data_IF_143543223279
#
_entry.id   IF_143543223279
#
_cell.length_a   1.000
_cell.length_b   1.000
_cell.length_c   1.000
_cell.angle_alpha   90.00
_cell.angle_beta   90.00
_cell.angle_gamma   90.00
#
_symmetry.space_group_name_H-M   'P 1'
#
loop_
_entity.id
_entity.type
_entity.pdbx_description
1 polymer ?
#
# COMPACT_ATOMS: atom_id res chain seq x y z
N UNK A 1 5.13 18.35 6.22
CA UNK A 1 4.73 18.52 7.92
C UNK A 1 5.11 17.58 8.94
N UNK A 2 4.99 16.04 8.70
CA UNK A 2 4.98 15.25 9.84
C UNK A 2 6.31 14.93 10.31
N UNK A 3 8.00 15.37 9.32
CA UNK A 3 8.57 14.89 9.70
C UNK A 3 9.32 16.77 10.11
N UNK A 4 10.26 17.16 11.03
CA UNK A 4 10.91 17.93 11.09
C UNK A 4 12.31 17.99 10.26
N UNK A 5 12.61 19.28 9.84
CA UNK A 5 13.61 19.47 8.94
C UNK A 5 14.17 18.61 7.64
N UNK A 6 13.26 18.18 6.97
CA UNK A 6 12.80 17.45 6.07
C UNK A 6 13.03 18.25 4.28
N UNK A 7 13.58 17.71 3.91
CA UNK A 7 13.81 18.30 2.42
C UNK A 7 12.90 17.35 1.60
N UNK A 8 11.70 18.16 0.69
CA UNK A 8 10.62 17.91 0.07
C UNK A 8 10.67 18.58 -1.56
N UNK A 9 10.25 17.34 -2.32
CA UNK A 9 10.38 17.54 -4.04
C UNK A 9 9.29 17.01 -3.99
N UNK A 10 8.29 18.36 -4.76
CA UNK A 10 6.95 17.90 -5.49
C UNK A 10 6.93 18.75 -7.08
N UNK A 11 6.39 17.49 -7.80
CA UNK A 11 6.20 17.80 -9.33
C UNK A 11 5.46 17.63 -9.42
N UNK A 12 4.59 18.16 -10.87
CA UNK A 12 3.52 17.90 -11.91
C UNK A 12 3.59 17.18 -12.95
N UNK A 13 3.55 15.92 -13.37
CA UNK A 13 4.36 15.85 -14.37
C UNK A 13 3.16 15.99 -15.49
N UNK A 14 4.14 15.95 -16.89
CA UNK A 14 3.77 16.34 -18.05
C UNK A 14 4.42 14.99 -18.99
N UNK A 15 3.56 15.44 -20.35
CA UNK A 15 4.59 14.99 -21.42
C UNK A 15 5.79 15.59 -22.41
N UNK A 16 5.41 16.74 -21.27
CA UNK A 16 6.60 17.64 -21.92
C UNK A 16 7.98 17.93 -20.85
N UNK A 17 7.78 17.11 -19.57
CA UNK A 17 8.32 16.76 -18.42
C UNK A 17 9.50 16.82 -19.19
N UNK A 18 10.91 17.37 -18.45
CA UNK A 18 12.06 17.04 -18.92
C UNK A 18 12.79 16.48 -17.80
N UNK A 19 14.24 15.58 -17.84
CA UNK A 19 14.73 15.25 -16.31
C UNK A 19 15.39 16.16 -15.71
N UNK A 20 15.83 17.28 -16.73
CA UNK A 20 16.87 18.78 -15.72
C UNK A 20 15.29 18.84 -15.00
N UNK A 21 14.06 19.10 -14.62
CA UNK A 21 13.21 19.32 -14.36
C UNK A 21 13.13 18.85 -12.64
N UNK A 22 13.42 17.23 -13.04
CA UNK A 22 12.90 16.33 -12.45
C UNK A 22 14.74 15.86 -11.37
N UNK A 23 15.73 16.16 -12.23
CA UNK A 23 16.61 15.51 -11.08
C UNK A 23 17.84 16.82 -11.69
N UNK A 24 17.77 17.75 -11.77
CA UNK A 24 18.32 18.55 -12.33
C UNK A 24 19.12 19.55 -12.89
N UNK A 25 19.33 20.72 -13.62
CA UNK A 25 20.18 21.06 -14.53
C UNK A 25 21.51 20.78 -14.78
N UNK A 26 21.77 20.36 -15.96
CA UNK A 26 22.89 19.94 -15.84
C UNK A 26 24.34 21.38 -15.90
N UNK A 27 25.71 20.84 -15.09
CA UNK A 27 26.08 22.62 -14.49
C UNK A 27 27.11 22.33 -15.50
N UNK A 28 27.13 23.76 -16.70
CA UNK A 28 27.91 24.56 -16.99
C UNK A 28 29.14 24.69 -17.32
N UNK A 29 29.57 25.00 -15.46
CA UNK A 29 30.83 25.01 -15.50
C UNK A 29 31.57 23.46 -15.19
N UNK A 30 30.80 22.26 -14.86
CA UNK A 30 31.51 21.24 -14.64
C UNK A 30 31.77 20.38 -16.66
N UNK A 31 30.53 20.95 -17.23
CA UNK A 31 30.87 20.79 -18.73
C UNK A 31 31.86 21.15 -18.98
N UNK A 32 32.27 22.93 -19.10
CA UNK A 32 33.12 23.80 -19.74
C UNK A 32 35.15 23.46 -19.04
N UNK A 33 34.83 23.38 -17.42
CA UNK A 33 35.98 23.18 -17.38
C UNK A 33 37.16 21.88 -16.70
N UNK A 34 35.91 21.06 -16.52
CA UNK A 34 36.04 19.87 -16.65
C UNK A 34 35.58 18.07 -17.55
N UNK A 35 35.13 19.16 -18.48
CA UNK A 35 34.57 17.76 -19.47
C UNK A 35 33.35 16.82 -19.08
N UNK A 36 33.17 17.17 -17.98
CA UNK A 36 32.17 16.15 -17.17
C UNK A 36 30.48 16.36 -17.35
N UNK A 37 30.19 15.59 -17.09
CA UNK A 37 28.29 15.96 -17.22
C UNK A 37 27.86 15.43 -15.81
N UNK A 38 27.95 16.69 -15.31
CA UNK A 38 27.22 16.93 -13.67
C UNK A 38 25.69 17.48 -13.47
N UNK A 39 24.97 17.03 -13.05
CA UNK A 39 23.90 17.99 -12.56
C UNK A 39 23.96 18.90 -11.40
N UNK A 40 23.08 19.45 -10.99
CA UNK A 40 22.89 20.06 -9.76
C UNK A 40 22.04 19.70 -9.42
N UNK A 41 22.01 19.00 -8.37
CA UNK A 41 20.92 18.23 -7.82
C UNK A 41 20.02 19.14 -6.37
N UNK A 42 20.86 20.19 -6.08
CA UNK A 42 20.43 21.22 -5.12
C UNK A 42 18.96 21.32 -5.26
N UNK A 43 17.76 21.04 -4.52
CA UNK A 43 16.33 21.50 -5.10
C UNK A 43 15.48 20.43 -5.88
N UNK A 44 16.59 19.51 -6.25
CA UNK A 44 15.89 18.59 -6.93
C UNK A 44 15.14 17.46 -6.48
N UNK A 45 15.13 16.34 -6.95
CA UNK A 45 14.38 15.20 -6.63
C UNK A 45 15.73 14.03 -5.92
N UNK A 46 16.74 13.94 -6.66
CA UNK A 46 18.01 13.37 -5.85
C UNK A 46 18.26 13.58 -4.27
N UNK A 47 17.98 15.21 -3.90
CA UNK A 47 18.11 15.68 -2.72
C UNK A 47 17.11 15.48 -1.74
N UNK A 48 15.97 15.06 -1.99
CA UNK A 48 15.03 15.06 -1.45
C UNK A 48 14.43 13.66 -0.33
N UNK A 49 13.65 13.97 0.43
CA UNK A 49 13.43 12.61 1.39
C UNK A 49 12.26 12.15 1.48
N UNK A 50 11.18 13.64 1.03
CA UNK A 50 9.86 12.96 0.48
C UNK A 50 9.96 13.71 -0.65
N UNK A 51 9.10 12.64 -1.24
CA UNK A 51 8.82 12.88 -3.02
C UNK A 51 7.30 13.01 -3.16
N UNK A 52 6.72 14.04 -4.09
CA UNK A 52 5.19 13.92 -4.37
C UNK A 52 5.42 13.99 -5.94
N UNK A 53 4.88 12.62 -6.63
CA UNK A 53 4.85 13.13 -8.24
C UNK A 53 3.48 12.96 -8.89
N UNK A 54 2.32 13.91 -9.62
CA UNK A 54 1.55 13.85 -9.39
C UNK A 54 1.78 13.60 -10.96
N UNK A 55 0.52 13.23 -11.37
CA UNK A 55 0.33 12.64 -13.01
C UNK A 55 1.51 11.61 -13.28
N UNK A 56 2.29 11.21 -12.68
CA UNK A 56 3.61 10.13 -12.97
C UNK A 56 3.13 9.31 -14.01
N UNK A 57 2.30 9.02 -14.97
CA UNK A 57 2.47 7.76 -15.97
C UNK A 57 2.16 8.74 -17.37
N UNK A 58 1.92 10.13 -17.35
CA UNK A 58 2.39 11.01 -18.40
C UNK A 58 3.46 11.71 -18.77
N UNK A 59 4.41 11.05 -18.00
CA UNK A 59 6.00 11.15 -17.99
C UNK A 59 6.94 10.72 -19.18
N UNK A 60 7.68 11.25 -19.66
CA UNK A 60 8.34 10.22 -20.74
C UNK A 60 9.17 9.12 -19.93
N UNK A 61 9.67 7.99 -21.01
CA UNK A 61 10.57 7.04 -20.57
C UNK A 61 11.54 7.32 -20.18
N UNK A 62 12.62 8.33 -20.32
CA UNK A 62 13.94 8.47 -19.81
C UNK A 62 13.33 9.01 -18.08
N UNK A 63 12.87 10.08 -17.79
CA UNK A 63 12.21 10.10 -16.61
C UNK A 63 12.00 9.28 -16.11
N UNK A 64 11.00 8.17 -16.30
CA UNK A 64 10.58 7.20 -15.76
C UNK A 64 11.41 5.72 -15.41
N UNK A 65 12.41 5.81 -16.54
CA UNK A 65 13.51 4.86 -16.19
C UNK A 65 14.84 5.08 -15.00
N UNK A 66 15.01 6.35 -14.90
CA UNK A 66 15.68 6.99 -13.52
C UNK A 66 15.26 6.69 -12.52
N UNK A 67 13.78 7.09 -12.57
CA UNK A 67 12.88 6.92 -11.22
C UNK A 67 13.36 5.02 -10.90
N UNK A 68 13.12 4.27 -11.81
CA UNK A 68 13.44 2.89 -11.75
C UNK A 68 14.50 2.60 -10.84
N UNK A 69 15.46 2.93 -10.86
CA UNK A 69 16.80 2.71 -10.35
C UNK A 69 16.85 3.35 -9.19
N UNK A 70 15.98 4.95 -8.57
CA UNK A 70 16.20 5.82 -7.87
C UNK A 70 15.44 5.01 -6.80
N UNK A 71 13.91 4.61 -7.45
CA UNK A 71 13.28 3.69 -6.27
C UNK A 71 13.77 2.02 -5.45
N UNK A 72 14.55 1.71 -6.54
CA UNK A 72 14.90 0.34 -6.14
C UNK A 72 16.59 0.35 -5.42
N UNK A 73 17.19 1.20 -5.84
CA UNK A 73 18.76 1.18 -5.77
C UNK A 73 18.98 2.28 -4.54
N UNK A 74 17.74 3.05 -4.24
CA UNK A 74 18.52 4.49 -3.93
C UNK A 74 19.68 4.97 -4.51
N UNK A 75 20.10 4.98 -5.52
CA UNK A 75 21.17 5.76 -5.77
C UNK A 75 20.34 6.60 -7.25
N UNK A 76 21.54 7.76 -7.66
CA UNK A 76 21.84 8.47 -8.51
C UNK A 76 22.68 8.38 -9.57
N UNK A 77 22.51 8.23 -10.27
CA UNK A 77 24.42 8.20 -11.32
C UNK A 77 23.86 10.01 -11.91
N UNK A 78 25.04 10.35 -11.03
CA UNK A 78 25.44 11.79 -11.73
C UNK A 78 26.50 12.00 -12.23
N UNK A 79 25.87 11.61 -13.84
CA UNK A 79 27.83 11.51 -14.56
C UNK A 79 28.55 10.78 -14.74
N UNK A 80 29.79 10.56 -14.12
CA UNK A 80 30.52 9.25 -13.66
C UNK A 80 30.17 8.50 -11.95
N UNK A 81 29.78 9.68 -11.17
CA UNK A 81 29.55 9.14 -9.83
C UNK A 81 27.88 8.98 -9.39
N UNK A 82 27.98 8.11 -8.30
CA UNK A 82 26.82 7.96 -7.34
C UNK A 82 26.69 8.28 -6.46
N UNK A 83 25.61 8.72 -6.37
CA UNK A 83 24.99 9.73 -4.98
C UNK A 83 23.78 8.64 -4.78
N UNK A 84 23.90 8.40 -3.03
CA UNK A 84 22.81 8.17 -2.43
C UNK A 84 21.84 9.13 -2.35
N UNK A 85 20.64 8.28 -2.87
CA UNK A 85 18.97 9.33 -2.09
C UNK A 85 18.59 9.15 -0.77
N UNK A 86 18.28 10.29 0.13
CA UNK A 86 17.90 10.46 0.83
C UNK A 86 16.32 9.94 1.08
N UNK A 87 15.51 9.60 -0.15
CA UNK A 87 14.63 9.22 0.16
C UNK A 87 14.16 8.37 1.24
N UNK A 88 12.57 8.67 1.53
CA UNK A 88 12.43 8.05 2.94
C UNK A 88 10.55 7.57 2.17
N UNK A 89 10.42 8.41 1.96
CA UNK A 89 8.94 8.15 1.09
C UNK A 89 8.61 8.94 -0.17
N UNK A 90 8.08 8.23 -0.94
CA UNK A 90 7.76 8.48 -2.77
C UNK A 90 6.25 8.16 -2.71
N UNK A 91 5.56 9.72 -2.61
CA UNK A 91 4.01 9.14 -3.01
C UNK A 91 3.76 9.92 -4.36
N UNK A 92 2.39 8.96 -5.60
CA UNK A 92 2.64 9.37 -6.65
C UNK A 92 1.08 9.42 -6.82
N UNK A 93 0.74 10.46 -7.50
CA UNK A 93 -0.57 10.32 -8.04
C UNK A 93 -1.15 10.59 -9.47
N UNK A 94 -2.49 10.02 -10.09
CA UNK A 94 -2.22 9.60 -11.51
C UNK A 94 -3.86 9.74 -11.46
N UNK A 95 -4.75 10.11 -12.24
CA UNK A 95 -6.26 9.78 -12.49
C UNK A 95 -6.32 8.83 -13.32
N UNK A 96 -5.36 8.16 -14.15
CA UNK A 96 -5.11 7.29 -15.12
C UNK A 96 -4.13 5.80 -14.40
N UNK A 97 -4.54 4.88 -14.87
CA UNK A 97 -3.71 3.73 -14.62
C UNK A 97 -2.41 3.26 -15.81
N UNK A 98 -1.21 3.28 -15.43
CA UNK A 98 -0.13 2.54 -16.40
C UNK A 98 -1.16 2.19 -17.81
N UNK A 99 -0.70 1.99 -19.04
CA UNK A 99 -0.97 0.97 -19.94
C UNK A 99 -0.89 -0.24 -20.20
N UNK A 100 -1.04 -0.97 -20.75
CA UNK A 100 -0.73 -2.08 -20.75
C UNK A 100 0.75 -2.43 -21.84
N UNK A 101 1.27 -3.18 -21.31
CA UNK A 101 2.78 -3.48 -22.19
C UNK A 101 3.28 -2.05 -22.99
N UNK A 102 3.19 -0.78 -22.04
CA UNK A 102 3.76 0.59 -22.33
C UNK A 102 5.56 0.32 -21.47
N UNK A 103 5.86 -0.21 -20.93
CA UNK A 103 6.86 -0.73 -20.03
C UNK A 103 7.49 -0.17 -18.48
N UNK A 104 5.92 0.26 -18.25
CA UNK A 104 6.05 0.63 -16.87
C UNK A 104 5.73 -0.02 -16.06
N UNK A 105 4.94 -0.99 -16.51
CA UNK A 105 4.33 -1.80 -15.31
C UNK A 105 5.79 -2.79 -13.96
N UNK A 106 6.72 -2.62 -14.30
CA UNK A 106 8.01 -2.34 -13.96
C UNK A 106 8.09 -1.56 -12.34
N UNK A 107 8.00 0.08 -12.87
CA UNK A 107 7.43 1.05 -12.01
C UNK A 107 6.28 0.61 -10.90
N UNK A 108 5.15 0.41 -11.69
CA UNK A 108 4.12 0.18 -10.96
C UNK A 108 4.31 -1.06 -10.14
N UNK A 109 4.56 -2.13 -9.89
CA UNK A 109 5.40 -3.10 -9.25
C UNK A 109 6.16 -2.51 -7.95
N UNK A 110 6.67 -1.90 -8.38
CA UNK A 110 7.66 -1.05 -6.99
C UNK A 110 6.36 0.02 -6.00
N UNK A 111 5.25 0.50 -6.55
CA UNK A 111 4.34 1.09 -5.76
C UNK A 111 3.86 0.42 -4.95
N UNK A 112 3.59 -0.11 -3.55
CA UNK A 112 3.37 -1.00 -3.17
C UNK A 112 1.76 -0.56 -2.42
N UNK A 113 1.64 0.39 -2.16
CA UNK A 113 0.33 0.43 -1.80
C UNK A 113 -0.10 1.77 -2.61
N UNK A 114 -1.63 1.09 -2.81
CA UNK A 114 -2.34 1.59 -4.05
C UNK A 114 -3.95 1.81 -3.61
N UNK A 115 -4.00 3.26 -3.43
CA UNK A 115 -5.27 3.98 -3.29
C UNK A 115 -5.77 4.71 -4.14
N UNK A 116 -7.00 4.19 -4.62
CA UNK A 116 -8.30 4.13 -5.07
C UNK A 116 -9.34 4.82 -4.51
N UNK A 117 -9.59 6.04 -4.90
CA UNK A 117 -10.28 7.40 -4.64
C UNK A 117 -11.53 7.22 -5.50
N UNK A 118 -12.46 6.70 -5.33
CA UNK A 118 -13.97 7.09 -5.77
C UNK A 118 -14.27 8.55 -5.51
N UNK A 119 -15.28 8.78 -6.72
CA UNK A 119 -15.81 10.40 -6.59
C UNK A 119 -16.87 10.43 -5.33
N UNK A 120 -17.04 11.62 -4.67
CA UNK A 120 -17.80 11.46 -3.25
C UNK A 120 -19.05 11.47 -3.81
N UNK A 121 -19.78 10.50 -2.84
CA UNK A 121 -21.01 9.90 -3.41
C UNK A 121 -22.18 10.34 -2.01
N UNK A 122 -21.42 10.57 -0.93
CA UNK A 122 -22.26 11.08 0.24
C UNK A 122 -22.68 12.62 0.13
N UNK A 123 -24.18 12.41 0.07
CA UNK A 123 -24.24 14.51 0.42
C UNK A 123 -23.69 15.34 1.68
N UNK A 124 -23.16 14.69 2.71
CA UNK A 124 -22.76 15.09 3.65
C UNK A 124 -21.34 15.50 3.65
N UNK A 125 -20.75 14.25 2.92
CA UNK A 125 -19.46 14.48 2.39
C UNK A 125 -18.90 15.19 1.20
N UNK A 126 -19.87 15.90 0.29
CA UNK A 126 -20.22 16.64 -0.47
C UNK A 126 -20.26 17.75 0.28
N UNK A 127 -21.32 18.10 0.87
CA UNK A 127 -21.39 19.21 1.71
C UNK A 127 -20.14 19.57 2.65
N UNK A 128 -19.67 19.24 3.57
CA UNK A 128 -17.97 19.52 3.91
C UNK A 128 -17.28 19.56 3.20
N UNK A 129 -16.99 19.14 1.80
CA UNK A 129 -16.12 19.82 0.75
C UNK A 129 -16.50 21.01 0.28
N UNK A 130 -17.47 21.33 0.01
CA UNK A 130 -17.58 22.62 -0.59
C UNK A 130 -17.66 23.63 0.52
N UNK A 131 -17.93 23.29 1.83
CA UNK A 131 -17.76 24.35 3.28
C UNK A 131 -16.52 24.17 3.78
N UNK A 132 -15.58 22.91 2.77
CA UNK A 132 -14.11 23.15 4.01
C UNK A 132 -13.30 24.30 3.52
N UNK A 133 -12.30 24.79 4.25
CA UNK A 133 -11.31 25.46 4.22
C UNK A 133 -10.25 24.40 3.01
N UNK A 134 -8.92 25.06 2.37
CA UNK A 134 -8.24 24.25 2.22
C UNK A 134 -6.91 24.13 2.52
N UNK A 135 -6.91 25.11 3.69
CA UNK A 135 -6.01 25.24 4.98
C UNK A 135 -5.75 23.85 5.38
N UNK A 136 -4.94 23.42 5.47
CA UNK A 136 -4.68 22.00 6.68
C UNK A 136 -4.17 22.49 7.67
N UNK A 137 -4.11 22.33 8.99
CA UNK A 137 -3.75 23.37 10.14
C UNK A 137 -2.29 22.57 10.44
N UNK A 138 -1.62 23.58 11.06
CA UNK A 138 -0.15 23.20 11.36
C UNK A 138 -0.34 21.88 12.03
N UNK A 139 0.67 21.19 12.33
CA UNK A 139 1.29 19.48 12.69
C UNK A 139 2.24 20.57 14.05
N UNK A 140 2.20 20.00 15.36
CA UNK A 140 2.76 20.49 16.80
C UNK A 140 3.95 19.98 16.27
N UNK A 141 5.04 20.74 16.75
CA UNK A 141 6.09 20.32 16.64
C UNK A 141 6.69 18.74 17.86
N UNK A 142 6.05 18.80 18.66
CA UNK A 142 5.79 17.64 19.33
C UNK A 142 5.44 16.22 19.05
N UNK A 143 4.29 16.58 17.40
CA UNK A 143 3.87 15.72 16.57
C UNK A 143 5.00 15.26 15.75
N UNK A 144 5.91 16.22 15.03
CA UNK A 144 6.52 15.99 14.19
C UNK A 144 7.63 14.82 14.59
N UNK A 145 7.74 14.05 13.37
CA UNK A 145 9.19 12.56 12.92
C UNK A 145 10.28 13.22 13.09
N UNK A 146 11.25 12.87 14.52
CA UNK A 146 12.64 13.22 14.45
C UNK A 146 13.50 11.94 13.32
N UNK A 147 14.72 12.81 12.35
CA UNK A 147 15.17 11.70 11.68
C UNK A 147 15.54 10.58 12.76
N UNK A 148 15.95 10.77 14.33
CA UNK A 148 16.50 9.68 14.54
C UNK A 148 15.48 8.79 15.05
N UNK A 149 14.58 9.42 15.79
CA UNK A 149 13.09 8.56 16.09
C UNK A 149 13.06 7.47 14.41
N UNK A 150 12.48 7.85 13.73
CA UNK A 150 12.73 7.26 12.56
C UNK A 150 13.30 6.39 12.10
N UNK A 151 14.41 6.24 12.10
CA UNK A 151 15.95 5.21 12.06
C UNK A 151 15.75 4.55 13.08
N UNK A 152 15.24 4.77 14.56
CA UNK A 152 14.61 3.59 15.31
C UNK A 152 13.34 2.81 15.29
N UNK A 153 12.76 3.46 14.62
CA UNK A 153 11.18 2.59 14.37
C UNK A 153 11.59 1.49 13.06
N UNK A 154 12.35 2.09 12.07
CA UNK A 154 13.10 1.23 11.25
C UNK A 154 13.26 -0.35 11.43
N UNK A 155 14.63 0.09 12.78
CA UNK A 155 15.00 -1.19 13.32
C UNK A 155 14.01 -1.97 14.09
N UNK A 156 13.24 -1.26 15.03
CA UNK A 156 12.11 -2.11 15.53
C UNK A 156 11.01 -2.48 14.83
N UNK A 157 10.72 -2.51 13.91
CA UNK A 157 9.65 -2.62 12.79
C UNK A 157 10.79 -4.04 12.47
N UNK A 158 11.67 -4.03 11.58
CA UNK A 158 12.42 -5.40 11.37
C UNK A 158 12.54 -6.44 12.24
N UNK A 159 12.68 -6.17 13.64
CA UNK A 159 12.38 -6.81 14.46
C UNK A 159 11.10 -7.67 15.12
N UNK A 160 10.34 -6.94 14.25
CA UNK A 160 8.48 -7.21 14.91
C UNK A 160 8.50 -9.23 14.01
N UNK A 161 8.02 -9.82 14.98
CA UNK A 161 8.32 -11.28 14.68
C UNK A 161 6.84 -11.95 13.45
N UNK A 162 7.38 -12.78 12.64
CA UNK A 162 6.35 -13.43 11.89
C UNK A 162 5.64 -14.74 12.91
N UNK A 163 4.45 -14.95 13.16
CA UNK A 163 4.45 -16.20 13.51
C UNK A 163 3.97 -17.23 12.69
N UNK A 164 3.85 -18.20 12.92
CA UNK A 164 4.21 -19.19 11.99
C UNK A 164 2.62 -19.48 11.41
N UNK A 165 1.52 -19.34 12.12
CA UNK A 165 0.15 -19.28 11.95
C UNK A 165 -0.12 -17.93 11.02
N UNK A 166 0.20 -17.04 10.99
CA UNK A 166 0.15 -15.90 10.30
C UNK A 166 1.06 -16.27 8.95
N UNK A 167 2.21 -17.02 9.11
CA UNK A 167 3.07 -17.00 8.05
C UNK A 167 2.00 -18.01 7.20
N UNK A 168 1.36 -19.38 7.60
CA UNK A 168 0.74 -20.10 6.97
C UNK A 168 -0.87 -19.61 6.10
N UNK A 169 -1.36 -18.42 6.75
CA UNK A 169 -2.22 -18.12 5.85
C UNK A 169 -1.80 -16.88 5.09
N UNK A 170 -0.73 -16.48 5.21
CA UNK A 170 -0.32 -15.53 3.93
C UNK A 170 -0.21 -16.55 2.44
N UNK A 171 0.86 -17.62 3.07
CA UNK A 171 0.81 -19.06 2.11
C UNK A 171 -0.09 -19.23 1.43
N UNK A 172 -1.41 -19.53 2.35
CA UNK A 172 -2.79 -19.98 1.83
C UNK A 172 -3.20 -19.37 0.97
N UNK A 173 -3.06 -17.60 1.20
CA UNK A 173 -3.53 -16.40 -0.35
C UNK A 173 -2.75 -16.09 -1.14
N UNK A 174 -1.20 -16.48 -0.94
CA UNK A 174 -0.56 -16.82 -2.39
C UNK A 174 -0.76 -17.81 -3.03
N UNK A 175 -1.27 -18.75 -2.57
CA UNK A 175 -1.40 -19.94 -3.72
C UNK A 175 -2.85 -19.89 -4.17
N UNK A 176 -3.78 -19.54 -3.36
CA UNK A 176 -5.13 -19.08 -3.95
C UNK A 176 -4.76 -18.71 -4.57
N UNK A 177 -4.00 -17.03 -4.99
CA UNK A 177 -4.45 -16.31 -5.87
C UNK A 177 -3.37 -16.47 -6.87
N UNK A 178 -2.24 -17.51 -6.62
CA UNK A 178 -1.44 -18.15 -7.98
C UNK A 178 -2.73 -18.85 -8.99
N UNK A 179 -3.81 -19.72 -8.05
CA UNK A 179 -4.39 -20.86 -8.49
C UNK A 179 -5.79 -20.39 -9.03
N UNK A 180 -5.89 -18.69 -8.95
CA UNK A 180 -7.04 -17.67 -9.94
C UNK A 180 -6.46 -17.42 -10.89
N UNK A 181 -4.84 -16.82 -10.71
CA UNK A 181 -4.57 -16.48 -12.26
C UNK A 181 -3.97 -17.62 -13.30
N UNK A 182 -3.85 -18.59 -12.99
CA UNK A 182 -3.99 -20.03 -14.05
C UNK A 182 -5.25 -20.73 -14.76
N UNK A 183 -6.13 -19.86 -13.58
CA UNK A 183 -7.23 -20.37 -14.07
C UNK A 183 -8.03 -19.73 -15.08
N UNK A 184 -7.66 -18.23 -15.00
CA UNK A 184 -7.63 -16.67 -15.91
C UNK A 184 -7.14 -17.47 -16.88
N UNK A 185 -5.91 -17.47 -17.23
CA UNK A 185 -4.76 -17.96 -18.26
C UNK A 185 -5.11 -19.14 -18.56
N UNK A 186 -5.88 -19.99 -18.49
CA UNK A 186 -6.46 -21.31 -19.28
C UNK A 186 -7.55 -20.78 -20.34
N UNK A 187 -8.56 -20.23 -18.94
CA UNK A 187 -10.03 -19.81 -20.02
C UNK A 187 -9.79 -18.69 -20.96
N UNK A 188 -8.80 -18.09 -20.88
CA UNK A 188 -8.39 -16.98 -21.88
C UNK A 188 -7.59 -17.98 -23.42
N UNK A 189 -6.96 -19.13 -23.26
CA UNK A 189 -6.10 -19.60 -24.36
C UNK A 189 -7.34 -20.67 -25.16
N UNK A 190 -8.33 -20.74 -24.61
CA UNK A 190 -9.18 -21.64 -25.01
C UNK A 190 -9.63 -20.66 -27.09
N UNK A 191 -8.63 -19.90 -27.45
CA UNK A 191 -9.38 -18.90 -28.09
C UNK A 191 -7.97 -19.19 -29.13
N UNK A 192 -6.71 -19.76 -28.80
CA UNK A 192 -5.34 -20.03 -29.85
C UNK A 192 -4.82 -21.24 -28.94
N UNK A 193 -4.55 -22.18 -29.70
CA UNK A 193 -3.96 -23.50 -29.56
C UNK A 193 -2.04 -23.25 -29.97
N UNK A 194 -1.29 -22.27 -29.47
CA UNK A 194 0.43 -22.08 -29.45
C UNK A 194 1.05 -22.26 -28.40
N UNK A 195 2.02 -23.10 -28.52
CA UNK A 195 2.93 -23.45 -27.31
C UNK A 195 3.98 -22.62 -26.60
N UNK A 196 3.62 -21.52 -27.46
CA UNK A 196 4.58 -20.05 -27.07
C UNK A 196 3.95 -19.45 -25.94
N UNK A 197 2.51 -20.00 -25.44
CA UNK A 197 1.80 -19.35 -24.73
C UNK A 197 2.23 -19.36 -22.91
N UNK A 198 3.14 -20.33 -22.56
CA UNK A 198 4.14 -20.79 -21.52
C UNK A 198 5.35 -20.01 -21.24
N UNK A 199 5.88 -19.34 -22.10
CA UNK A 199 6.86 -18.63 -21.83
C UNK A 199 6.49 -16.83 -21.54
N UNK A 200 5.40 -16.80 -22.29
CA UNK A 200 4.57 -15.21 -22.21
C UNK A 200 4.04 -15.11 -20.59
N UNK A 201 3.68 -16.42 -20.04
CA UNK A 201 3.38 -16.03 -18.69
C UNK A 201 3.88 -15.10 -17.85
N UNK A 202 5.11 -15.11 -18.13
CA UNK A 202 5.93 -13.76 -17.39
C UNK A 202 6.23 -12.36 -17.94
N UNK A 203 5.41 -12.30 -18.83
CA UNK A 203 5.35 -10.90 -19.13
C UNK A 203 3.39 -10.36 -18.79
N UNK A 204 4.14 -9.26 -18.24
CA UNK A 204 2.66 -8.43 -17.43
C UNK A 204 1.83 -8.02 -18.80
N UNK A 205 1.16 -8.78 -19.55
CA UNK A 205 0.02 -8.98 -20.06
C UNK A 205 -1.04 -8.20 -19.78
N UNK A 206 -1.26 -6.86 -19.34
CA UNK A 206 -2.27 -6.05 -18.35
C UNK A 206 -3.25 -6.59 -18.34
N UNK A 207 -4.13 -7.31 -19.22
CA UNK A 207 -5.59 -7.57 -19.47
C UNK A 207 -6.41 -8.45 -18.62
N UNK A 208 -5.75 -9.69 -18.14
CA UNK A 208 -6.74 -10.45 -17.23
C UNK A 208 -6.03 -10.91 -16.00
N UNK A 209 -4.64 -11.45 -15.88
CA UNK A 209 -4.29 -12.75 -15.00
C UNK A 209 -3.53 -11.20 -13.70
N UNK A 210 -4.07 -12.07 -12.68
CA UNK A 210 -3.78 -11.67 -11.24
C UNK A 210 -2.52 -12.13 -10.78
N UNK A 211 -1.49 -11.41 -11.34
CA UNK A 211 0.36 -11.79 -11.04
C UNK A 211 0.81 -11.04 -9.73
N UNK A 212 1.06 -11.66 -8.81
CA UNK A 212 1.53 -10.70 -7.58
C UNK A 212 3.28 -11.22 -7.18
N UNK A 213 4.29 -10.55 -7.38
CA UNK A 213 5.50 -10.47 -7.57
C UNK A 213 5.85 -10.71 -6.39
N UNK A 214 7.19 -11.68 -5.82
CA UNK A 214 7.43 -12.27 -4.65
C UNK A 214 8.12 -10.99 -3.76
N UNK A 215 8.73 -9.84 -4.79
CA UNK A 215 9.22 -8.98 -4.20
C UNK A 215 8.13 -7.83 -3.53
N UNK A 216 7.00 -7.95 -4.16
CA UNK A 216 5.44 -7.07 -3.43
C UNK A 216 5.28 -7.83 -2.35
N UNK A 217 5.26 -9.25 -2.44
CA UNK A 217 5.15 -9.65 -0.96
C UNK A 217 6.28 -9.74 0.24
N UNK A 218 7.17 -9.63 0.22
CA UNK A 218 8.43 -9.23 0.73
C UNK A 218 7.89 -7.70 1.37
N UNK A 219 7.33 -6.97 0.65
CA UNK A 219 7.26 -5.21 0.84
C UNK A 219 6.04 -5.26 1.55
N UNK A 220 4.88 -6.21 1.25
CA UNK A 220 3.80 -6.04 1.73
C UNK A 220 3.98 -6.73 3.47
N UNK A 221 4.79 -7.99 3.28
CA UNK A 221 5.18 -8.71 4.94
C UNK A 221 5.89 -6.99 5.78
N UNK A 222 6.75 -6.65 5.39
CA UNK A 222 7.25 -5.21 5.94
C UNK A 222 6.00 -4.63 6.55
N UNK A 223 4.69 -3.25 5.23
CA UNK A 223 4.03 -3.26 6.11
C UNK A 223 3.71 -4.21 6.98
N UNK A 224 2.97 -5.38 7.14
CA UNK A 224 2.39 -5.89 8.24
C UNK A 224 2.99 -5.82 9.34
N UNK A 225 4.69 -5.77 9.42
CA UNK A 225 5.21 -5.65 10.65
C UNK A 225 5.18 -3.71 11.04
N UNK A 226 5.43 -3.34 9.86
CA UNK A 226 4.81 -1.64 10.52
C UNK A 226 3.77 -1.50 11.20
N UNK A 227 2.61 -2.14 10.42
CA UNK A 227 1.49 -2.00 11.22
C UNK A 227 1.22 -2.43 12.79
N UNK A 228 1.95 -3.89 13.29
CA UNK A 228 1.86 -4.56 14.60
C UNK A 228 2.64 -3.43 15.32
N UNK A 229 3.79 -2.55 14.39
CA UNK A 229 4.86 -2.18 15.64
C UNK A 229 3.95 -0.75 16.17
N UNK A 230 3.47 0.08 15.25
CA UNK A 230 2.59 1.20 15.49
C UNK A 230 1.18 0.60 16.28
N UNK A 231 0.77 -0.45 16.59
CA UNK A 231 -0.12 -0.75 17.24
C UNK A 231 0.49 -1.73 18.63
N UNK A 232 1.69 -1.30 18.83
CA UNK A 232 2.41 -1.90 20.37
C UNK A 232 2.61 -3.00 20.23
N UNK A 233 2.57 -4.12 19.47
CA UNK A 233 3.20 -5.34 19.57
C UNK A 233 3.58 -6.07 18.60
N UNK A 234 4.90 -6.86 19.39
CA UNK A 234 6.34 -7.52 19.16
C UNK A 234 5.71 -8.39 17.77
N UNK A 235 4.25 -8.89 17.32
CA UNK A 235 3.92 -9.78 16.60
C UNK A 235 3.29 -9.44 15.37
N UNK A 236 3.20 -9.84 14.06
CA UNK A 236 2.08 -9.56 13.38
C UNK A 236 1.14 -10.29 13.97
N UNK A 237 -0.19 -10.00 14.00
CA UNK A 237 -1.55 -10.86 13.78
C UNK A 237 -2.09 -10.96 12.72
N UNK A 238 -3.27 -11.62 12.89
CA UNK A 238 -4.29 -11.85 11.23
C UNK A 238 -4.93 -10.49 10.74
N UNK A 239 -5.55 -9.41 11.65
CA UNK A 239 -5.85 -8.19 11.43
C UNK A 239 -5.02 -7.44 10.20
N UNK A 240 -3.73 -7.56 10.26
CA UNK A 240 -2.36 -6.67 9.93
C UNK A 240 -3.25 -7.13 8.41
N UNK A 241 -2.85 -8.57 7.95
CA UNK A 241 -3.83 -9.24 6.62
C UNK A 241 -4.74 -8.53 6.01
N UNK A 242 -5.50 -7.50 6.41
CA UNK A 242 -6.21 -6.58 5.74
C UNK A 242 -5.74 -5.64 5.20
N UNK A 243 -4.46 -5.25 5.40
CA UNK A 243 -3.57 -4.22 4.78
C UNK A 243 -3.31 -5.07 3.33
N UNK A 244 -3.17 -5.94 2.89
CA UNK A 244 -2.63 -6.70 2.06
C UNK A 244 -3.42 -6.48 0.40
N UNK A 245 -5.25 -5.92 1.09
CA UNK A 245 -5.81 -5.49 -0.23
C UNK A 245 -5.99 -4.47 -0.88
N UNK A 246 -4.85 -3.20 -0.25
CA UNK A 246 -4.74 -2.27 -0.74
C UNK A 246 -3.01 -2.37 -1.77
N UNK A 247 -2.53 -3.78 -1.08
CA UNK A 247 -1.02 -3.34 -1.56
C UNK A 247 -0.77 -4.49 -2.47
N UNK A 248 -1.84 -5.57 -3.13
CA UNK A 248 -1.88 -6.71 -3.71
C UNK A 248 -2.20 -6.57 -5.06
N UNK A 249 -3.23 -5.35 -5.44
CA UNK A 249 -4.04 -5.54 -6.96
C UNK A 249 -3.56 -4.60 -7.90
N UNK A 250 -3.40 -5.13 -8.65
CA UNK A 250 -2.75 -4.31 -10.36
C UNK A 250 -3.88 -3.42 -10.86
N UNK A 251 -5.40 -3.81 -11.42
CA UNK A 251 -6.18 -2.68 -12.00
C UNK A 251 -7.56 -2.76 -11.17
N UNK A 252 -8.55 -2.28 -12.07
CA UNK A 252 -9.93 -2.43 -11.07
C UNK A 252 -10.58 -3.91 -10.68
N UNK A 253 -10.23 -4.61 -12.04
CA UNK A 253 -10.37 -5.66 -11.57
C UNK A 253 -10.09 -7.05 -11.32
N UNK A 254 -8.54 -6.94 -10.64
CA UNK A 254 -8.23 -7.61 -9.60
C UNK A 254 -8.38 -7.16 -8.40
N UNK A 255 -8.25 -5.50 -8.23
CA UNK A 255 -9.06 -5.24 -6.70
C UNK A 255 -10.15 -5.32 -5.97
N UNK A 256 -11.21 -5.27 -7.22
CA UNK A 256 -12.52 -6.05 -6.93
C UNK A 256 -12.37 -7.49 -6.16
N UNK A 257 -11.38 -7.84 -6.94
CA UNK A 257 -11.09 -9.92 -6.46
C UNK A 257 -10.51 -10.08 -5.46
N UNK A 258 -9.44 -9.21 -4.82
CA UNK A 258 -8.47 -9.36 -4.23
C UNK A 258 -9.34 -8.87 -3.33
N UNK A 259 -9.83 -7.73 -2.78
CA UNK A 259 -10.68 -7.08 -1.49
C UNK A 259 -11.25 -8.24 -1.08
N UNK A 260 -12.10 -8.67 -1.93
CA UNK A 260 -12.85 -10.08 -1.60
C UNK A 260 -12.79 -10.97 -1.22
N UNK A 261 -11.81 -11.61 -1.60
CA UNK A 261 -10.74 -12.66 -1.04
C UNK A 261 -10.10 -12.50 0.21
N UNK A 262 -9.87 -11.02 1.04
CA UNK A 262 -8.86 -10.85 1.53
C UNK A 262 -9.90 -10.65 2.81
N UNK A 263 -10.92 -10.04 2.58
CA UNK A 263 -12.46 -9.44 3.21
C UNK A 263 -12.88 -10.82 3.62
N UNK A 264 -13.02 -11.35 2.69
CA UNK A 264 -13.80 -12.66 2.62
C UNK A 264 -13.25 -13.47 3.78
N UNK A 265 -12.05 -13.60 3.50
CA UNK A 265 -10.27 -14.38 4.71
C UNK A 265 -10.85 -13.80 6.05
N UNK A 266 -10.99 -12.92 6.05
CA UNK A 266 -11.27 -11.97 7.06
C UNK A 266 -12.53 -12.24 8.14
N UNK A 267 -13.26 -12.44 7.59
CA UNK A 267 -14.79 -12.81 7.94
C UNK A 267 -14.79 -14.54 8.06
N UNK A 268 -14.00 -14.96 7.53
CA UNK A 268 -14.19 -16.24 8.18
C UNK A 268 -13.25 -17.25 8.94
N UNK A 269 -12.19 -16.85 9.70
CA UNK A 269 -11.29 -16.87 10.06
C UNK A 269 -11.43 -15.84 11.32
N UNK A 270 -11.37 -14.62 10.91
CA UNK A 270 -11.56 -13.43 12.76
C UNK A 270 -12.48 -13.54 12.82
N UNK A 271 -13.56 -13.10 12.27
CA UNK A 271 -15.11 -13.16 12.40
C UNK A 271 -15.65 -14.23 12.53
N UNK A 272 -15.95 -15.24 12.00
CA UNK A 272 -15.92 -16.68 11.75
C UNK A 272 -17.66 -16.82 12.95
N UNK A 273 -18.72 -16.55 12.05
CA UNK A 273 -20.23 -16.42 12.40
C UNK A 273 -20.09 -17.39 13.26
N UNK A 274 -19.69 -18.56 13.54
CA UNK A 274 -19.75 -19.50 14.63
C UNK A 274 -19.35 -19.11 15.48
N UNK A 275 -18.01 -18.16 15.86
CA UNK A 275 -16.86 -17.99 16.80
C UNK A 275 -17.78 -16.57 17.58
N UNK A 276 -18.03 -15.85 17.12
CA UNK A 276 -18.74 -15.00 17.29
C UNK A 276 -19.98 -14.75 18.14
N UNK A 277 -21.03 -16.01 17.20
CA UNK A 277 -22.69 -16.54 17.59
C UNK A 277 -22.02 -17.39 19.09
N UNK A 278 -20.78 -18.25 18.95
CA UNK A 278 -20.94 -18.72 20.57
C UNK A 278 -20.40 -17.69 21.97
N UNK A 279 -19.72 -16.45 21.14
CA UNK A 279 -19.26 -15.37 22.19
C UNK A 279 -20.74 -14.91 22.68
N UNK A 280 -21.80 -14.41 21.79
CA UNK A 280 -22.74 -13.88 21.93
C UNK A 280 -23.45 -14.93 22.67
N UNK A 281 -23.70 -16.08 22.46
CA UNK A 281 -24.47 -16.92 23.23
C UNK A 281 -23.72 -16.64 24.79
N UNK A 282 -22.64 -17.14 24.98
CA UNK A 282 -21.91 -17.22 26.33
C UNK A 282 -22.46 -15.98 27.12
N UNK A 283 -22.18 -15.15 26.20
CA UNK A 283 -22.62 -13.52 27.35
C UNK A 283 -24.12 -13.58 27.72
N UNK A 284 -25.03 -13.65 26.77
CA UNK A 284 -26.33 -13.97 27.02
C UNK A 284 -26.62 -15.26 28.31
N UNK A 285 -26.15 -16.35 28.43
CA UNK A 285 -26.27 -16.68 29.67
C UNK A 285 -25.59 -16.74 30.49
N UNK A 286 -24.54 -15.68 30.63
CA UNK A 286 -23.69 -14.94 31.54
C UNK A 286 -25.07 -14.00 32.68
N UNK A 287 -25.51 -13.43 31.37
CA UNK A 287 -26.42 -12.26 32.07
C UNK A 287 -27.66 -12.90 32.47
N UNK A 288 -28.62 -13.96 31.76
CA UNK A 288 -28.99 -14.98 32.38
C UNK A 288 -29.18 -15.63 33.51
N UNK A 289 -27.80 -15.89 34.26
CA UNK A 289 -27.73 -16.44 35.07
C UNK A 289 -27.65 -15.27 36.03
N UNK A 290 -26.59 -14.28 36.21
CA UNK A 290 -26.92 -13.15 36.85
C UNK A 290 -28.08 -12.35 37.15
N UNK A 291 -29.09 -12.67 35.79
CA UNK A 291 -30.39 -12.18 36.45
C UNK A 291 -30.90 -13.14 36.64
N UNK A 292 -31.08 -14.07 36.72
CA UNK A 292 -31.62 -15.16 38.22
C UNK A 292 -31.30 -15.15 39.18
N UNK A 293 -29.75 -15.24 39.38
CA UNK A 293 -29.70 -14.54 41.19
C UNK A 293 -29.83 -13.42 42.04
N UNK A 294 -29.78 -12.82 41.03
CA UNK A 294 -30.67 -11.19 41.37
C UNK A 294 -32.11 -11.30 41.61
N UNK A 295 -32.86 -11.89 40.78
CA UNK A 295 -34.26 -12.35 41.04
C UNK A 295 -34.52 -12.99 42.10
N UNK A 296 -33.62 -14.51 42.69
CA UNK A 296 -33.44 -15.15 44.19
C UNK A 296 -32.82 -13.83 45.28
N UNK A 297 -32.01 -13.62 45.39
CA UNK A 297 -31.16 -12.64 45.88
C UNK A 297 -32.67 -11.36 46.30
N UNK A 298 -33.42 -10.91 45.54
CA UNK A 298 -33.97 -9.57 46.05
C UNK A 298 -35.76 -10.41 45.70
N UNK A 299 -36.03 -10.76 45.72
CA UNK A 299 -37.37 -11.44 45.22
C UNK A 299 -38.69 -10.52 44.55
N UNK A 300 -37.59 -10.15 43.78
CA UNK A 300 -38.93 -9.43 42.68
C UNK A 300 -38.79 -10.25 41.50
N UNK A 301 -40.21 -10.66 40.74
CA UNK A 301 -40.51 -11.29 39.59
C UNK A 301 -39.94 -10.04 38.68
N UNK A 302 -39.01 -10.33 37.68
CA UNK A 302 -38.76 -9.54 36.40
C UNK A 302 -39.48 -11.04 35.37
N UNK A 303 -40.33 -10.15 34.89
CA UNK A 303 -40.97 -10.72 33.34
C UNK A 303 -39.82 -10.90 32.21
N UNK A 304 -39.41 -12.10 31.85
CA UNK A 304 -38.61 -11.83 30.57
C UNK A 304 -39.50 -11.39 29.13
N UNK A 305 -39.14 -10.40 28.87
CA UNK A 305 -39.38 -9.97 27.60
C UNK A 305 -38.19 -10.79 26.68
N UNK A 306 -39.03 -11.80 25.95
CA UNK A 306 -38.01 -12.19 24.57
C UNK A 306 -37.62 -11.25 23.64
N UNK A 307 -36.43 -10.47 23.32
CA UNK A 307 -36.05 -9.81 22.20
C UNK A 307 -36.19 -10.94 20.90
N UNK A 308 -36.27 -10.53 20.34
CA UNK A 308 -36.72 -11.03 18.68
C UNK A 308 -35.07 -10.98 18.25
N UNK A 309 -34.28 -11.74 17.47
CA UNK A 309 -33.07 -12.30 17.11
C UNK A 309 -33.58 -11.42 15.68
N UNK A 310 -33.22 -10.29 15.26
CA UNK A 310 -33.43 -10.38 13.68
C UNK A 310 -31.99 -10.57 13.14
#
# INVERSE_FOLDING_TARGET
AAFSEVKSFEYLMTRFSTPEEVFGPLSISALKDEGRYRRLTEGYLPQAEIVFLDEIWKSGPAILNTLLTVINEHKFRNGECEEDIPMRLLITASNELPEANSGLEALYDRMLLRLWLDPISSKDSFKTMLKGSNELPPISPELQISATEYTQWIKAIDQVELPDDVFNDLYSLKTKFADIALKQAENGSNATNDAQTKQKMNTLDGTKTLYISDRRWKKACRLLRASAFFNGRSKINKMDLLLLKDCLWQNLHTRAHIRNNIEGYASGKLFGQNAMNARIQQVITTINRIASEIQTDIGIHLTTTSFPLF
#
